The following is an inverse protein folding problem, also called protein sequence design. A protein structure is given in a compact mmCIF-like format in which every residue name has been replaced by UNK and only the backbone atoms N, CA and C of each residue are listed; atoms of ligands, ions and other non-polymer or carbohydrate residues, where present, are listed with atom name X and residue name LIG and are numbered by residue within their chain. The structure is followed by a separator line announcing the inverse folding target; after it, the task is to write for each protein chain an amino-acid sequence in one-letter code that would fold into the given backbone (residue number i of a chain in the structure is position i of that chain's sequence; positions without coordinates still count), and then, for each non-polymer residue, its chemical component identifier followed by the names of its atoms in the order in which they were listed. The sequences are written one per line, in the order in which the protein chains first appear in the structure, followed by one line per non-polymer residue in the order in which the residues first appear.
data_IF_493113561331
#
_entry.id   IF_493113561331
#
_cell.length_a   1.000
_cell.length_b   1.000
_cell.length_c   1.000
_cell.angle_alpha   90.00
_cell.angle_beta   90.00
_cell.angle_gamma   90.00
#
_symmetry.space_group_name_H-M   'P 1'
#
loop_
_entity.id
_entity.type
_entity.pdbx_description
1 polymer ?
#
# COMPACT_ATOMS: atom_id res chain seq x y z
N UNK A 1 8.86 -29.87 2.15
CA UNK A 1 10.80 -29.25 1.55
C UNK A 1 11.30 -30.24 2.28
N UNK A 2 12.11 -30.82 1.75
CA UNK A 2 13.15 -32.25 1.52
C UNK A 2 14.11 -31.79 3.09
N UNK A 3 14.78 -32.83 3.67
CA UNK A 3 15.54 -32.38 4.86
C UNK A 3 17.01 -31.81 3.97
N UNK A 4 17.40 -32.28 3.02
CA UNK A 4 18.60 -31.80 2.01
C UNK A 4 18.34 -29.95 2.16
N UNK A 5 17.03 -29.79 1.20
CA UNK A 5 16.88 -28.10 0.83
C UNK A 5 17.14 -27.88 2.34
N UNK A 6 16.13 -28.19 3.11
CA UNK A 6 16.61 -27.19 4.45
C UNK A 6 18.09 -26.90 4.86
N UNK A 7 18.81 -28.30 4.69
CA UNK A 7 20.02 -28.05 4.78
C UNK A 7 20.91 -26.86 4.66
N UNK A 8 20.89 -27.11 3.31
CA UNK A 8 21.22 -26.04 1.73
C UNK A 8 20.89 -24.66 2.29
N UNK A 9 19.76 -24.61 2.57
CA UNK A 9 18.71 -22.96 2.89
C UNK A 9 19.65 -22.56 4.33
N UNK A 10 19.87 -23.74 5.75
CA UNK A 10 20.55 -23.28 6.62
C UNK A 10 22.27 -22.88 6.42
N UNK A 11 22.71 -23.42 5.55
CA UNK A 11 23.76 -22.72 5.04
C UNK A 11 24.03 -21.82 4.48
N UNK A 12 23.30 -21.53 3.37
CA UNK A 12 23.20 -20.26 2.59
C UNK A 12 22.76 -18.98 3.34
N UNK A 13 22.06 -19.54 5.00
CA UNK A 13 21.84 -18.14 5.48
C UNK A 13 22.71 -17.81 6.52
N UNK A 14 23.83 -18.56 6.88
CA UNK A 14 24.81 -17.97 7.31
C UNK A 14 25.63 -17.34 6.97
N UNK A 15 25.44 -16.98 5.85
CA UNK A 15 26.40 -15.74 5.14
C UNK A 15 25.35 -14.55 4.90
N UNK A 16 24.25 -14.87 5.02
CA UNK A 16 23.22 -13.19 5.22
C UNK A 16 23.91 -12.38 5.57
N UNK A 17 23.09 -11.17 5.45
CA UNK A 17 23.11 -10.09 6.50
C UNK A 17 22.21 -10.48 7.33
N UNK A 18 22.79 -9.65 8.65
CA UNK A 18 21.92 -10.11 9.82
C UNK A 18 20.17 -9.80 9.60
N UNK A 19 19.85 -9.14 9.14
CA UNK A 19 18.41 -8.60 9.17
C UNK A 19 17.89 -10.19 8.11
N UNK A 20 18.27 -9.97 6.87
CA UNK A 20 18.08 -11.70 6.09
C UNK A 20 18.39 -12.68 7.00
N UNK A 21 19.31 -13.10 7.40
CA UNK A 21 19.50 -14.09 8.33
C UNK A 21 18.60 -14.37 9.70
N UNK A 22 18.49 -13.69 10.29
CA UNK A 22 17.33 -13.32 11.24
C UNK A 22 16.10 -13.94 10.45
N UNK A 23 15.24 -13.33 9.31
CA UNK A 23 14.22 -14.13 8.65
C UNK A 23 14.62 -15.16 8.70
N UNK A 24 15.54 -15.80 7.46
CA UNK A 24 15.52 -16.93 7.13
C UNK A 24 15.44 -18.26 8.14
N UNK A 25 16.09 -17.72 9.13
CA UNK A 25 16.39 -18.94 10.23
C UNK A 25 14.59 -18.90 10.79
N UNK A 26 14.26 -17.94 11.50
CA UNK A 26 12.74 -18.10 11.47
C UNK A 26 11.65 -18.73 10.67
N UNK A 27 11.60 -18.40 9.27
CA UNK A 27 11.47 -19.35 8.41
C UNK A 27 11.51 -21.03 8.67
N UNK A 28 12.88 -21.14 8.70
CA UNK A 28 13.28 -22.32 8.65
C UNK A 28 12.70 -23.38 10.20
N UNK A 29 13.16 -22.33 11.37
CA UNK A 29 12.53 -22.91 12.38
C UNK A 29 11.06 -23.10 12.70
N UNK A 30 10.57 -22.53 11.13
CA UNK A 30 8.94 -22.82 10.91
C UNK A 30 8.68 -24.57 9.96
N UNK A 31 9.90 -24.91 9.61
CA UNK A 31 9.58 -25.75 8.53
C UNK A 31 9.48 -27.12 9.92
N UNK A 32 8.50 -27.73 9.92
CA UNK A 32 7.81 -28.67 10.27
C UNK A 32 6.84 -29.57 9.71
N UNK A 33 6.60 -30.80 10.10
CA UNK A 33 5.19 -31.52 9.49
C UNK A 33 4.02 -30.96 10.22
N UNK A 34 2.96 -31.11 9.25
CA UNK A 34 1.80 -30.24 9.22
C UNK A 34 1.21 -30.82 10.00
N UNK A 35 0.63 -29.94 11.71
CA UNK A 35 -0.02 -30.16 12.46
C UNK A 35 -1.25 -29.22 12.46
N UNK A 36 -2.41 -29.82 12.84
CA UNK A 36 -3.62 -29.16 13.64
C UNK A 36 -4.27 -28.39 12.03
N UNK A 37 -5.65 -28.39 12.41
CA UNK A 37 -6.91 -28.05 11.24
C UNK A 37 -5.97 -26.85 10.65
N UNK A 38 -5.20 -25.41 11.02
CA UNK A 38 -5.22 -24.43 10.30
C UNK A 38 -3.57 -24.80 10.05
N UNK A 39 -3.30 -24.28 8.77
CA UNK A 39 -1.98 -24.23 8.11
C UNK A 39 -1.89 -22.79 7.37
N UNK A 40 -0.45 -22.79 7.57
CA UNK A 40 -0.02 -21.14 6.62
C UNK A 40 1.19 -22.36 6.03
N UNK A 41 1.25 -22.07 4.57
CA UNK A 41 2.32 -22.72 3.74
C UNK A 41 2.73 -21.74 2.75
N UNK A 42 3.84 -21.56 2.39
CA UNK A 42 4.78 -21.10 1.74
C UNK A 42 5.02 -21.62 0.09
N UNK A 43 4.65 -21.11 -0.89
CA UNK A 43 4.66 -22.32 -1.67
C UNK A 43 5.67 -21.45 -2.97
N UNK A 44 7.07 -21.32 -2.94
CA UNK A 44 7.70 -20.64 -3.69
C UNK A 44 8.23 -21.54 -4.99
N UNK A 45 8.40 -20.71 -6.21
CA UNK A 45 9.34 -21.22 -7.57
C UNK A 45 7.70 -21.38 -8.16
N UNK A 46 6.64 -20.70 -7.69
CA UNK A 46 5.14 -21.08 -8.62
C UNK A 46 4.86 -19.70 -9.16
N UNK A 47 4.41 -20.00 -10.58
CA UNK A 47 3.84 -18.45 -11.49
C UNK A 47 2.51 -19.19 -11.32
N UNK A 48 1.56 -18.12 -11.43
CA UNK A 48 0.29 -18.28 -12.04
C UNK A 48 0.07 -18.02 -13.42
N UNK A 49 -0.88 -19.53 -13.62
CA UNK A 49 -1.12 -19.35 -14.93
C UNK A 49 -2.36 -18.98 -15.45
N UNK A 50 -3.22 -19.92 -14.42
CA UNK A 50 -5.03 -19.20 -14.47
C UNK A 50 -5.63 -19.56 -13.38
N UNK A 51 -6.74 -18.88 -13.43
CA UNK A 51 -7.51 -19.00 -12.11
C UNK A 51 -9.14 -19.73 -12.98
N UNK A 52 -9.21 -21.10 -12.09
CA UNK A 52 -10.13 -21.93 -12.51
C UNK A 52 -11.58 -21.35 -11.71
N UNK A 53 -12.62 -21.28 -12.45
CA UNK A 53 -13.94 -21.45 -11.60
C UNK A 53 -14.55 -22.63 -11.31
N UNK A 54 -15.20 -22.54 -10.72
CA UNK A 54 -16.27 -23.04 -10.29
C UNK A 54 -17.55 -23.58 -11.81
N UNK A 55 -18.79 -24.42 -11.06
CA UNK A 55 -19.91 -23.83 -12.08
C UNK A 55 -21.15 -22.50 -11.61
N UNK A 56 -20.64 -21.98 -10.87
CA UNK A 56 -21.35 -20.85 -10.28
C UNK A 56 -20.09 -19.12 -10.69
N UNK A 57 -19.04 -19.69 -11.29
CA UNK A 57 -18.32 -18.35 -11.75
C UNK A 57 -17.08 -18.35 -10.80
N UNK A 58 -17.35 -18.94 -8.85
CA UNK A 58 -16.19 -18.35 -7.85
C UNK A 58 -14.93 -19.22 -7.97
N UNK A 59 -14.19 -18.81 -7.33
CA UNK A 59 -12.86 -19.72 -7.38
C UNK A 59 -12.84 -20.73 -7.18
N UNK A 60 -12.27 -21.70 -7.56
CA UNK A 60 -12.18 -23.18 -6.87
C UNK A 60 -10.78 -23.85 -7.02
N UNK A 61 -10.08 -23.23 -8.37
CA UNK A 61 -8.35 -23.66 -7.64
C UNK A 61 -7.63 -22.75 -8.59
N UNK A 62 -6.34 -23.10 -8.60
CA UNK A 62 -5.47 -21.99 -9.49
C UNK A 62 -4.69 -22.84 -9.83
N UNK A 63 -4.31 -22.70 -10.54
CA UNK A 63 -3.39 -23.50 -11.92
C UNK A 63 -2.12 -22.77 -11.99
N UNK A 64 -0.70 -23.28 -11.24
CA UNK A 64 0.55 -23.02 -11.13
C UNK A 64 1.75 -23.65 -12.68
N UNK A 65 2.67 -22.93 -12.74
CA UNK A 65 3.54 -23.85 -13.08
C UNK A 65 4.56 -23.85 -12.38
N UNK A 66 5.14 -24.84 -12.10
CA UNK A 66 6.14 -24.87 -11.10
C UNK A 66 7.81 -25.11 -11.50
N UNK A 67 8.00 -24.20 -11.39
CA UNK A 67 9.65 -23.91 -12.16
C UNK A 67 10.49 -24.62 -11.63
N UNK A 68 10.26 -25.60 -10.65
CA UNK A 68 11.63 -26.78 -9.91
C UNK A 68 10.83 -27.84 -10.52
N UNK A 69 9.83 -28.60 -10.93
CA UNK A 69 9.73 -29.92 -11.56
C UNK A 69 9.64 -29.70 -13.03
N UNK A 70 9.40 -28.56 -13.45
CA UNK A 70 8.61 -28.15 -14.71
C UNK A 70 7.47 -28.60 -15.13
N UNK A 71 6.64 -28.66 -14.36
CA UNK A 71 5.25 -28.96 -14.45
C UNK A 71 3.98 -27.88 -14.17
N UNK A 72 3.41 -28.28 -15.01
CA UNK A 72 1.68 -27.72 -13.88
C UNK A 72 1.49 -28.37 -12.75
N UNK A 73 0.81 -27.81 -11.82
CA UNK A 73 0.24 -27.87 -10.71
C UNK A 73 -0.99 -27.42 -10.31
N UNK A 74 -2.10 -28.02 -10.13
CA UNK A 74 -3.43 -27.10 -9.09
C UNK A 74 -3.67 -27.26 -7.96
N UNK A 75 -3.80 -26.12 -7.93
CA UNK A 75 -4.33 -25.89 -5.82
C UNK A 75 -5.76 -25.43 -5.96
N UNK A 76 -6.42 -26.62 -5.37
CA UNK A 76 -7.53 -26.35 -4.84
C UNK A 76 -7.84 -24.93 -4.18
N UNK A 77 -8.62 -23.79 -3.94
CA UNK A 77 -8.53 -22.87 -2.91
C UNK A 77 -9.96 -22.41 -3.38
N UNK A 78 -10.72 -22.13 -2.06
CA UNK A 78 -11.95 -21.25 -2.21
C UNK A 78 -11.94 -19.71 -2.19
N UNK A 79 -10.80 -19.40 -1.73
CA UNK A 79 -10.32 -17.60 -2.12
C UNK A 79 -9.04 -17.89 -2.75
N UNK A 80 -8.67 -16.35 -3.30
CA UNK A 80 -7.51 -16.47 -3.90
C UNK A 80 -7.68 -14.37 -3.69
N UNK A 81 -6.40 -14.16 -3.08
CA UNK A 81 -6.20 -13.23 -2.60
C UNK A 81 -4.78 -12.50 -3.58
N UNK A 82 -4.68 -11.32 -4.03
CA UNK A 82 -3.36 -10.56 -4.86
C UNK A 82 -2.72 -9.61 -3.79
N UNK A 83 -1.78 -10.16 -3.81
CA UNK A 83 -0.93 -9.30 -2.79
C UNK A 83 0.49 -8.92 -3.36
N UNK A 84 0.64 -8.63 -4.29
CA UNK A 84 1.60 -8.24 -5.48
C UNK A 84 2.24 -7.26 -5.65
N UNK A 85 1.56 -6.42 -4.71
CA UNK A 85 1.60 -4.94 -4.72
C UNK A 85 0.42 -3.70 -4.87
N UNK A 86 0.75 -2.41 -5.14
CA UNK A 86 -0.27 -1.75 -5.39
C UNK A 86 0.15 -0.92 -6.95
N UNK A 87 -0.73 -0.22 -7.35
CA UNK A 87 -0.63 0.52 -8.51
C UNK A 87 -0.64 2.37 -7.83
N UNK A 88 0.14 3.39 -8.42
CA UNK A 88 -0.31 4.90 -7.85
C UNK A 88 -1.38 4.88 -9.16
N UNK A 89 -2.65 5.88 -8.51
CA UNK A 89 -3.03 6.99 -9.68
C UNK A 89 -2.72 7.91 -9.65
N UNK A 90 -2.09 8.80 -10.75
CA UNK A 90 -2.19 9.83 -11.21
C UNK A 90 -3.33 10.91 -11.35
N UNK A 91 -3.34 11.48 -10.55
CA UNK A 91 -5.11 12.26 -10.85
C UNK A 91 -5.02 13.09 -12.05
N UNK A 92 -5.92 13.94 -12.65
CA UNK A 92 -5.93 14.96 -13.47
C UNK A 92 -5.67 15.87 -13.41
N UNK A 93 -4.66 16.67 -14.97
CA UNK A 93 -3.66 17.76 -14.65
C UNK A 93 -2.40 17.52 -14.44
N UNK A 94 -1.75 16.26 -13.70
CA UNK A 94 -0.34 15.85 -12.95
C UNK A 94 0.10 14.83 -14.40
N UNK A 95 1.19 15.05 -15.20
CA UNK A 95 1.93 14.82 -16.18
C UNK A 95 2.50 12.95 -15.53
N UNK A 96 2.18 12.11 -16.65
CA UNK A 96 2.13 10.70 -16.77
C UNK A 96 3.82 10.12 -17.22
N UNK A 97 4.32 9.05 -16.59
CA UNK A 97 5.33 8.13 -17.26
C UNK A 97 4.75 7.43 -18.26
N UNK A 98 5.59 6.78 -19.30
CA UNK A 98 4.73 5.67 -20.05
C UNK A 98 4.26 4.56 -19.45
N UNK A 99 4.84 4.08 -18.07
CA UNK A 99 4.09 3.59 -16.94
C UNK A 99 3.53 4.04 -16.34
N UNK A 100 2.63 5.28 -16.55
CA UNK A 100 1.21 5.38 -16.16
C UNK A 100 1.88 6.00 -14.49
N UNK A 101 2.91 5.96 -14.18
CA UNK A 101 3.04 6.92 -12.83
C UNK A 101 3.13 8.70 -12.87
N UNK A 102 3.20 8.76 -11.24
CA UNK A 102 3.48 10.43 -11.98
C UNK A 102 5.18 10.79 -12.26
N UNK A 103 5.05 11.38 -12.85
CA UNK A 103 6.24 11.90 -13.58
C UNK A 103 7.14 13.19 -12.94
N UNK A 104 8.19 12.37 -12.05
CA UNK A 104 9.20 13.41 -11.55
C UNK A 104 10.16 13.78 -12.49
N UNK A 105 10.34 14.94 -11.76
CA UNK A 105 11.32 15.70 -12.12
C UNK A 105 12.54 15.68 -11.41
N UNK A 106 12.47 15.30 -10.06
CA UNK A 106 13.65 14.72 -9.44
C UNK A 106 13.06 14.42 -8.16
N UNK A 107 13.88 14.04 -6.61
CA UNK A 107 12.63 13.16 -5.95
C UNK A 107 11.74 13.72 -4.94
N UNK A 108 11.82 14.84 -5.29
CA UNK A 108 10.82 15.90 -4.68
C UNK A 108 9.76 16.57 -5.31
N UNK A 109 10.00 16.84 -6.95
CA UNK A 109 9.50 17.86 -7.93
C UNK A 109 8.54 17.19 -8.87
N UNK A 110 7.37 17.57 -9.00
CA UNK A 110 7.02 16.99 -10.34
C UNK A 110 7.02 17.20 -11.83
N UNK A 111 7.38 16.92 -12.96
CA UNK A 111 7.77 17.54 -13.90
C UNK A 111 6.78 18.25 -14.80
N UNK A 112 6.46 19.38 -14.32
CA UNK A 112 5.23 20.00 -14.41
C UNK A 112 6.00 21.23 -16.11
N UNK A 113 4.88 20.53 -17.28
CA UNK A 113 5.13 21.58 -18.39
C UNK A 113 4.98 22.91 -18.27
N UNK A 114 4.59 23.68 -17.28
CA UNK A 114 4.46 24.79 -17.15
C UNK A 114 5.11 25.58 -16.13
N UNK A 115 5.90 24.92 -15.89
CA UNK A 115 6.84 25.29 -14.71
C UNK A 115 6.41 25.67 -13.20
N UNK A 116 5.28 25.22 -12.66
CA UNK A 116 4.78 25.18 -11.87
C UNK A 116 5.12 24.49 -10.77
N UNK A 117 5.38 24.86 -9.70
CA UNK A 117 5.68 23.98 -8.39
C UNK A 117 5.23 23.22 -7.89
N UNK A 118 4.60 21.67 -8.43
CA UNK A 118 4.21 20.66 -7.47
C UNK A 118 5.01 19.57 -7.25
N UNK A 119 4.93 19.07 -5.82
CA UNK A 119 5.98 18.62 -5.26
C UNK A 119 5.15 16.99 -4.92
N UNK A 120 5.77 15.75 -4.46
CA UNK A 120 4.86 15.42 -4.52
C UNK A 120 5.83 13.86 -3.52
N UNK A 121 5.13 13.36 -2.32
CA UNK A 121 6.19 12.59 -1.09
C UNK A 121 5.22 11.22 -1.51
N UNK A 122 6.06 9.96 -0.42
CA UNK A 122 5.20 8.88 -0.39
C UNK A 122 5.24 8.07 -1.71
N UNK A 123 4.15 7.39 -1.84
CA UNK A 123 3.99 6.14 -2.43
C UNK A 123 3.38 7.12 -3.79
N UNK A 124 3.26 7.77 -3.83
CA UNK A 124 2.58 8.72 -5.15
C UNK A 124 3.65 8.95 -5.45
N UNK A 125 4.95 9.36 -4.82
CA UNK A 125 6.00 9.78 -6.03
C UNK A 125 7.12 8.44 -5.92
N UNK A 126 7.24 7.58 -5.46
CA UNK A 126 8.06 6.82 -5.25
C UNK A 126 7.54 5.31 -5.20
N UNK A 127 6.26 4.99 -5.85
CA UNK A 127 5.71 3.58 -5.24
C UNK A 127 5.74 3.18 -4.09
N UNK A 128 4.84 2.34 -3.80
CA UNK A 128 4.23 1.56 -3.00
C UNK A 128 5.19 0.85 -2.16
N UNK A 129 6.46 1.06 -1.42
CA UNK A 129 7.29 0.88 -0.94
C UNK A 129 8.15 1.49 0.45
N UNK A 130 8.50 0.58 0.97
CA UNK A 130 9.08 0.96 2.51
C UNK A 130 7.76 1.42 3.73
N UNK A 131 8.44 1.60 5.03
CA UNK A 131 7.77 1.27 5.86
C UNK A 131 6.77 3.24 6.21
N UNK A 132 5.97 3.40 7.70
CA UNK A 132 5.80 4.62 7.78
C UNK A 132 7.10 5.72 7.93
N UNK A 133 7.97 5.11 8.45
CA UNK A 133 9.35 5.33 8.34
C UNK A 133 9.75 5.96 7.36
N UNK A 134 9.72 5.73 6.47
CA UNK A 134 10.53 6.16 5.23
C UNK A 134 9.80 7.25 4.51
N UNK A 135 8.41 6.56 4.51
CA UNK A 135 7.23 8.08 3.99
C UNK A 135 7.77 9.01 4.88
N UNK A 136 8.16 9.27 6.39
CA UNK A 136 7.89 10.04 6.89
C UNK A 136 9.40 10.97 6.39
N UNK A 137 10.20 10.15 6.40
CA UNK A 137 11.90 10.64 5.88
C UNK A 137 11.15 11.51 4.89
N UNK A 138 11.40 10.87 3.79
CA UNK A 138 11.12 11.15 2.39
C UNK A 138 10.09 12.57 2.55
N UNK A 139 8.88 13.00 3.28
CA UNK A 139 8.10 13.70 3.51
C UNK A 139 8.65 15.02 3.71
N UNK A 140 10.15 15.10 4.55
CA UNK A 140 10.39 15.98 5.59
C UNK A 140 11.53 16.35 4.49
N UNK A 141 12.21 15.83 3.52
CA UNK A 141 13.29 16.17 2.45
C UNK A 141 12.40 16.73 1.23
N UNK A 142 11.18 16.51 1.33
CA UNK A 142 10.19 17.11 -0.15
C UNK A 142 9.85 18.70 1.36
N UNK A 143 9.46 18.75 1.96
CA UNK A 143 9.08 19.88 2.65
C UNK A 143 11.05 20.79 2.51
N UNK A 144 11.48 20.30 3.35
CA UNK A 144 13.39 20.97 3.13
C UNK A 144 12.75 21.57 1.83
N UNK A 145 12.68 20.97 0.68
CA UNK A 145 12.82 21.27 -0.63
C UNK A 145 11.80 22.83 -1.20
N UNK A 146 11.14 22.43 -0.75
CA UNK A 146 10.05 23.25 -0.96
C UNK A 146 10.04 24.38 0.10
N UNK A 147 10.81 24.39 1.42
CA UNK A 147 10.90 25.79 1.80
C UNK A 147 12.41 26.21 0.84
N UNK A 148 13.29 25.84 0.66
CA UNK A 148 14.47 26.44 -0.66
C UNK A 148 13.61 27.06 -1.30
N UNK A 149 12.97 26.26 -2.05
CA UNK A 149 12.53 26.87 -3.06
C UNK A 149 11.81 28.11 -3.11
N UNK A 150 10.50 27.99 -2.13
CA UNK A 150 9.94 29.47 -1.85
C UNK A 150 10.98 30.15 -1.26
N UNK A 151 11.84 30.34 -0.67
CA UNK A 151 13.61 30.99 -0.55
C UNK A 151 13.69 32.15 -1.49
N UNK A 152 13.55 31.37 -2.83
CA UNK A 152 14.10 32.18 -4.25
C UNK A 152 13.58 32.36 -4.74
N UNK A 153 11.77 32.40 -4.29
CA UNK A 153 11.00 32.85 -5.53
C UNK A 153 10.69 34.33 -5.02
N UNK A 154 10.79 35.31 -5.94
CA UNK A 154 10.61 37.00 -5.45
C UNK A 154 9.22 37.33 -6.69
N UNK A 155 8.77 36.48 -7.08
CA UNK A 155 7.61 36.53 -7.91
C UNK A 155 6.24 35.97 -7.45
N UNK A 156 6.38 35.30 -6.33
CA UNK A 156 4.72 34.70 -5.64
C UNK A 156 4.68 36.21 -4.97
N UNK A 157 3.10 36.33 -5.86
CA UNK A 157 2.57 37.43 -5.32
C UNK A 157 1.00 36.83 -5.24
N UNK A 158 0.27 38.04 -4.33
CA UNK A 158 -1.28 37.49 -4.22
C UNK A 158 -1.78 37.34 -2.52
N UNK A 159 -2.73 37.00 -2.54
CA UNK A 159 -3.07 36.72 -1.24
C UNK A 159 -3.42 35.18 -0.90
N UNK A 160 -2.78 34.18 0.56
CA UNK A 160 -3.72 32.87 0.67
C UNK A 160 -5.09 33.28 0.90
N UNK A 161 -5.82 32.71 0.25
CA UNK A 161 -7.62 32.58 -0.49
C UNK A 161 -6.97 31.17 -0.13
N UNK A 162 -6.98 30.00 1.27
CA UNK A 162 -7.55 28.91 1.91
C UNK A 162 -8.16 27.97 0.70
N UNK A 163 -8.22 27.06 0.64
CA UNK A 163 -9.54 26.14 -0.58
C UNK A 163 -10.56 25.96 -0.24
N UNK A 164 -10.55 26.44 0.84
CA UNK A 164 -12.51 26.50 1.67
C UNK A 164 -14.11 27.54 0.69
N UNK A 165 -13.19 28.46 0.30
CA UNK A 165 -14.37 29.24 -0.48
C UNK A 165 -14.40 29.05 -1.83
N UNK A 166 -13.40 28.36 -2.48
CA UNK A 166 -13.63 27.66 -3.53
C UNK A 166 -14.67 25.65 -3.43
N UNK A 167 -14.42 24.84 -2.44
CA UNK A 167 -14.85 24.35 -2.46
C UNK A 167 -16.27 24.41 -1.57
N UNK A 168 -16.32 25.62 -1.26
CA UNK A 168 -18.30 26.12 -0.91
C UNK A 168 -18.67 26.53 -2.05
N UNK A 169 -17.98 27.40 -3.01
CA UNK A 169 -18.60 27.82 -4.06
C UNK A 169 -18.85 26.69 -5.19
N UNK A 170 -18.14 25.71 -5.40
CA UNK A 170 -18.40 24.43 -6.47
C UNK A 170 -19.32 23.32 -5.28
N UNK A 171 -19.82 23.83 -4.47
CA UNK A 171 -20.78 22.87 -3.35
C UNK A 171 -19.97 21.43 -3.61
N UNK A 172 -18.49 21.48 -2.97
CA UNK A 172 -17.95 20.08 -2.71
C UNK A 172 -18.20 19.72 -1.32
N UNK A 173 -18.82 18.58 -0.81
CA UNK A 173 -19.02 17.85 0.66
C UNK A 173 -17.66 17.84 0.68
N UNK A 174 -16.64 18.45 1.90
CA UNK A 174 -15.45 17.77 2.46
C UNK A 174 -15.93 18.01 4.06
N UNK A 175 -15.13 16.73 4.82
CA UNK A 175 -15.05 17.04 6.19
C UNK A 175 -13.98 18.19 6.68
N UNK A 176 -14.49 18.82 8.10
CA UNK A 176 -13.47 19.53 8.72
C UNK A 176 -12.64 18.48 9.79
N UNK A 177 -11.44 19.42 10.32
CA UNK A 177 -11.17 18.25 11.47
C UNK A 177 -12.02 17.94 12.74
N UNK A 178 -12.51 19.13 12.77
CA UNK A 178 -13.25 19.03 14.17
C UNK A 178 -14.94 18.18 13.38
N UNK A 179 -15.31 17.58 12.05
CA UNK A 179 -16.44 16.58 11.93
C UNK A 179 -15.40 15.84 12.31
N UNK A 180 -14.57 15.47 11.64
CA UNK A 180 -13.30 13.83 11.45
C UNK A 180 -13.22 13.64 13.14
N UNK A 181 -13.06 14.39 14.24
CA UNK A 181 -12.79 14.41 15.45
C UNK A 181 -14.51 13.65 15.98
N UNK A 182 -15.38 14.14 15.78
CA UNK A 182 -16.98 13.53 16.05
C UNK A 182 -17.09 11.62 16.04
N UNK A 183 -16.74 11.91 14.00
CA UNK A 183 -16.53 10.43 13.86
C UNK A 183 -15.46 9.21 14.35
N UNK A 184 -14.40 10.26 14.83
CA UNK A 184 -13.43 9.37 15.50
C UNK A 184 -14.50 8.66 17.16
N UNK A 185 -15.06 9.69 17.41
CA UNK A 185 -15.26 9.69 18.79
C UNK A 185 -16.89 8.64 18.95
N UNK A 186 -17.41 9.15 17.85
CA UNK A 186 -18.27 7.82 17.75
C UNK A 186 -17.97 6.39 17.39
N UNK A 187 -17.17 6.42 16.16
CA UNK A 187 -16.57 4.87 16.41
C UNK A 187 -15.78 4.13 17.19
N UNK A 188 -15.16 5.03 18.98
CA UNK A 188 -14.57 4.27 19.94
C UNK A 188 -15.72 4.33 20.78
N UNK A 189 -16.86 5.02 20.87
CA UNK A 189 -17.89 4.56 21.88
C UNK A 189 -18.56 3.34 21.22
N UNK A 190 -19.25 3.18 20.08
CA UNK A 190 -19.45 1.72 19.16
C UNK A 190 -18.32 0.80 19.23
N UNK A 191 -17.46 0.98 19.20
CA UNK A 191 -16.58 0.12 19.69
C UNK A 191 -16.44 -0.68 21.14
N UNK A 192 -16.80 0.42 21.87
CA UNK A 192 -16.57 -0.05 23.58
C UNK A 192 -18.03 -0.82 23.85
N UNK A 193 -19.10 -0.65 23.63
CA UNK A 193 -20.46 -0.87 23.59
C UNK A 193 -20.15 -2.44 22.96
N UNK A 194 -19.31 -2.77 22.03
CA UNK A 194 -18.89 -4.16 21.52
C UNK A 194 -17.61 -4.72 21.83
N UNK A 195 -17.01 -4.25 22.92
CA UNK A 195 -15.34 -4.99 23.42
C UNK A 195 -14.32 -4.80 22.20
N UNK A 196 -14.91 -3.77 21.58
CA UNK A 196 -13.95 -3.36 20.66
C UNK A 196 -12.79 -2.40 20.75
N UNK A 197 -11.75 -1.74 20.12
CA UNK A 197 -10.85 -0.16 20.22
C UNK A 197 -12.08 0.41 19.56
N UNK A 198 -12.75 0.25 18.62
CA UNK A 198 -13.39 1.13 17.38
C UNK A 198 -14.48 0.13 16.86
N UNK A 199 -15.58 0.58 16.82
CA UNK A 199 -15.99 0.17 14.91
C UNK A 199 -16.60 1.20 14.02
N UNK A 200 -15.63 0.65 12.68
CA UNK A 200 -15.21 1.78 11.84
C UNK A 200 -16.86 1.87 11.61
N UNK A 201 -17.26 3.04 11.06
CA UNK A 201 -18.11 3.53 9.95
C UNK A 201 -17.77 3.14 8.72
N UNK A 202 -18.44 1.86 7.81
CA UNK A 202 -17.85 1.60 6.47
C UNK A 202 -18.82 2.01 5.09
N UNK A 203 -19.65 2.71 5.39
CA UNK A 203 -20.47 3.71 4.58
C UNK A 203 -20.12 5.38 4.09
N UNK A 204 -19.58 5.61 3.21
CA UNK A 204 -19.62 7.09 2.72
C UNK A 204 -20.71 7.88 3.34
N UNK A 205 -21.87 7.85 3.12
CA UNK A 205 -22.97 8.45 3.32
C UNK A 205 -23.29 8.69 5.01
N UNK A 206 -22.36 7.56 6.01
CA UNK A 206 -22.48 7.61 7.45
C UNK A 206 -21.54 8.22 8.05
N UNK A 207 -20.66 9.24 6.83
CA UNK A 207 -19.42 9.55 7.78
C UNK A 207 -19.69 11.35 6.89
N UNK A 208 -19.87 11.22 5.33
CA UNK A 208 -19.63 12.29 4.66
C UNK A 208 -21.53 13.40 4.82
N UNK A 209 -22.38 12.65 4.86
CA UNK A 209 -23.64 13.39 5.06
C UNK A 209 -23.71 13.90 7.13
N UNK A 210 -23.67 14.84 7.13
CA UNK A 210 -23.51 15.47 8.51
C UNK A 210 -24.44 15.01 9.06
N UNK A 211 -24.54 13.67 9.93
CA UNK A 211 -25.62 13.12 10.24
C UNK A 211 -25.62 12.65 11.80
N UNK A 212 -24.93 13.51 12.81
CA UNK A 212 -24.25 13.34 14.13
C UNK A 212 -24.54 14.90 14.95
#
# INVERSE_FOLDING_TARGET
MDEEEVKSLREAASAMPRRRKRLMNVLLDGVKPPEGERQCRFLNYREVKEVIPDQTGRVSSVRFYNKRKDEDEIIPCGLLIYSIGYQTYVIDGLPKTEEGRLAMKNNYRVDMPCGSFVYAAGWCAHGPRGVIVDTQQDSLNVAEQMVKDFSTRTDVTGSLHGARALLDSRHVNYLTWAEWKKIDELELKQGQEKGKVREKLTKFDAFLHKTF
#
